data_IF_766511075619
#
_entry.id   IF_766511075619
#
_cell.length_a   1.000
_cell.length_b   1.000
_cell.length_c   1.000
_cell.angle_alpha   90.00
_cell.angle_beta   90.00
_cell.angle_gamma   90.00
#
_symmetry.space_group_name_H-M   'P 1'
#
loop_
_entity.id
_entity.type
_entity.pdbx_description
1 polymer ?
#
# COMPACT_ATOMS: atom_id res chain seq x y z
N UNK A 1 -0.81 39.33 -17.61
CA UNK A 1 -0.42 38.15 -17.90
C UNK A 1 -1.91 37.14 -18.28
N UNK A 2 -1.72 35.59 -18.46
CA UNK A 2 -2.82 34.74 -19.12
C UNK A 2 -2.65 33.91 -17.81
N UNK A 3 -3.94 33.55 -17.10
CA UNK A 3 -3.98 32.77 -16.04
C UNK A 3 -3.48 31.08 -16.84
N UNK A 4 -2.59 30.37 -16.03
CA UNK A 4 -3.07 28.88 -17.05
C UNK A 4 -3.12 27.79 -15.52
N UNK A 5 -3.65 26.76 -15.89
CA UNK A 5 -3.80 25.29 -15.24
C UNK A 5 -2.64 24.99 -14.58
N UNK A 6 -2.34 24.82 -13.34
CA UNK A 6 -1.06 23.99 -13.15
C UNK A 6 -0.60 22.47 -13.23
N UNK A 7 0.79 22.17 -13.48
CA UNK A 7 1.49 21.28 -14.94
C UNK A 7 0.73 20.07 -14.23
N UNK A 8 0.67 20.13 -12.88
CA UNK A 8 0.14 18.43 -12.23
C UNK A 8 -0.99 17.84 -12.76
N UNK A 9 -1.66 19.20 -12.23
CA UNK A 9 -3.56 18.60 -12.28
C UNK A 9 -3.67 19.02 -14.18
N UNK A 10 -3.06 19.65 -14.26
CA UNK A 10 -3.86 20.08 -16.06
C UNK A 10 -3.11 18.70 -16.78
N UNK A 11 -2.14 17.79 -16.49
CA UNK A 11 -1.82 16.24 -17.13
C UNK A 11 -2.61 15.15 -16.49
N UNK A 12 -2.55 15.42 -15.17
CA UNK A 12 -3.32 14.00 -13.98
C UNK A 12 -4.39 14.13 -14.45
N UNK A 13 -4.90 15.49 -13.99
CA UNK A 13 -7.11 15.45 -14.24
C UNK A 13 -7.71 14.72 -15.38
N UNK A 14 -7.15 15.19 -16.48
CA UNK A 14 -7.76 14.70 -17.51
C UNK A 14 -7.38 12.98 -17.74
N UNK A 15 -5.89 12.47 -17.33
CA UNK A 15 -5.84 11.01 -17.62
C UNK A 15 -6.77 10.15 -16.43
N UNK A 16 -6.78 10.66 -15.03
CA UNK A 16 -7.81 10.02 -14.24
C UNK A 16 -9.40 10.06 -14.76
N UNK A 17 -10.13 11.34 -15.30
CA UNK A 17 -11.38 10.78 -15.70
C UNK A 17 -11.30 9.88 -16.98
N UNK A 18 -10.06 10.04 -18.00
CA UNK A 18 -10.22 9.17 -18.80
C UNK A 18 -9.80 7.77 -18.11
N UNK A 19 -9.36 6.73 -17.32
CA UNK A 19 -9.40 5.95 -16.06
C UNK A 19 -10.69 5.75 -16.04
N UNK A 20 -11.67 6.59 -15.19
CA UNK A 20 -12.64 6.47 -14.74
C UNK A 20 -13.86 6.22 -16.40
N UNK A 21 -13.36 6.98 -17.06
CA UNK A 21 -14.56 6.33 -18.22
C UNK A 21 -14.38 4.97 -18.76
N UNK A 22 -12.87 4.67 -19.10
CA UNK A 22 -12.53 3.41 -19.18
C UNK A 22 -13.03 1.93 -18.31
N UNK A 23 -13.44 2.36 -16.98
CA UNK A 23 -13.42 1.58 -15.55
C UNK A 23 -15.67 1.20 -15.52
N UNK A 24 -16.27 2.69 -16.35
CA UNK A 24 -17.80 2.25 -16.32
C UNK A 24 -17.84 1.79 -17.34
N UNK A 25 -17.30 2.17 -18.99
CA UNK A 25 -16.89 1.19 -19.85
C UNK A 25 -17.19 -0.32 -19.84
N UNK A 26 -15.96 -0.81 -18.91
CA UNK A 26 -15.89 -2.53 -18.66
C UNK A 26 -17.23 -2.84 -17.77
N UNK A 27 -17.65 -1.75 -17.00
CA UNK A 27 -18.87 -2.20 -16.22
C UNK A 27 -19.91 -2.77 -16.64
N UNK A 28 -20.00 -1.32 -17.80
CA UNK A 28 -21.24 -1.39 -18.58
C UNK A 28 -21.56 -2.58 -19.63
N UNK A 29 -20.48 -3.46 -19.99
CA UNK A 29 -20.21 -4.03 -21.05
C UNK A 29 -20.42 -5.73 -20.06
N UNK A 30 -20.35 -5.73 -18.46
CA UNK A 30 -20.49 -6.72 -18.44
C UNK A 30 -22.45 -7.04 -17.65
N UNK A 31 -22.99 -6.90 -18.68
CA UNK A 31 -24.31 -7.21 -19.49
C UNK A 31 -24.71 -8.72 -19.81
N UNK A 32 -25.94 -9.29 -19.24
CA UNK A 32 -26.31 -10.76 -19.90
C UNK A 32 -25.10 -11.42 -19.88
N UNK A 33 -24.57 -11.91 -18.42
CA UNK A 33 -23.96 -12.78 -17.85
C UNK A 33 -24.50 -14.36 -17.61
N UNK A 34 -23.45 -15.24 -17.99
CA UNK A 34 -23.79 -16.67 -17.64
C UNK A 34 -23.90 -16.82 -15.59
N UNK A 35 -22.98 -15.76 -15.45
CA UNK A 35 -23.10 -15.68 -14.03
C UNK A 35 -24.04 -15.37 -13.41
N UNK A 36 -24.53 -15.66 -11.92
CA UNK A 36 -25.14 -14.98 -10.94
C UNK A 36 -24.68 -14.91 -9.77
N UNK A 37 -25.36 -13.89 -8.97
CA UNK A 37 -25.22 -13.94 -7.09
C UNK A 37 -26.16 -14.60 -5.99
N UNK A 38 -25.36 -15.10 -5.83
CA UNK A 38 -26.70 -15.59 -4.33
C UNK A 38 -26.65 -15.00 -3.37
N UNK A 39 -27.67 -14.70 -2.42
CA UNK A 39 -27.14 -13.96 -1.35
C UNK A 39 -27.37 -15.21 -0.21
N UNK A 40 -25.51 -14.99 0.39
CA UNK A 40 -25.50 -15.68 1.59
C UNK A 40 -25.50 -14.61 2.50
N UNK A 41 -27.09 -14.94 3.49
CA UNK A 41 -27.20 -14.15 5.03
C UNK A 41 -28.36 -13.78 5.11
N UNK A 42 -29.48 -14.49 4.37
CA UNK A 42 -30.75 -14.45 5.03
C UNK A 42 -31.00 -14.94 6.26
N UNK A 43 -31.06 -14.06 7.22
CA UNK A 43 -31.56 -14.50 8.74
C UNK A 43 -32.79 -15.54 8.99
N UNK A 44 -33.57 -15.22 7.76
CA UNK A 44 -34.59 -15.76 7.67
C UNK A 44 -34.85 -16.78 7.57
N UNK A 45 -33.70 -17.58 6.76
CA UNK A 45 -33.69 -19.00 5.92
C UNK A 45 -32.98 -19.83 6.98
N UNK A 46 -33.56 -20.35 8.31
CA UNK A 46 -33.39 -21.35 8.92
C UNK A 46 -32.58 -22.77 8.42
N UNK A 47 -31.46 -23.44 9.35
CA UNK A 47 -30.67 -24.05 9.28
C UNK A 47 -30.57 -24.83 7.92
N UNK A 48 -30.60 -24.07 6.67
CA UNK A 48 -30.71 -24.50 5.66
C UNK A 48 -29.24 -25.43 5.43
N UNK A 49 -28.69 -26.35 5.18
CA UNK A 49 -27.58 -27.08 4.93
C UNK A 49 -26.29 -26.24 3.65
N UNK A 50 -25.98 -25.37 4.55
CA UNK A 50 -24.96 -25.08 4.14
C UNK A 50 -23.47 -25.70 3.52
N UNK A 51 -23.64 -26.39 2.48
CA UNK A 51 -22.75 -27.47 2.29
C UNK A 51 -22.09 -26.95 0.79
N UNK A 52 -21.94 -25.81 0.40
CA UNK A 52 -20.69 -24.93 -0.35
C UNK A 52 -19.43 -25.33 0.08
N UNK A 53 -18.66 -25.42 -0.72
CA UNK A 53 -17.08 -25.73 -0.14
C UNK A 53 -16.28 -24.29 0.63
N UNK A 54 -16.89 -23.31 -0.01
CA UNK A 54 -16.66 -22.31 0.87
C UNK A 54 -17.44 -21.49 1.37
N UNK A 55 -16.95 -21.27 2.87
CA UNK A 55 -17.43 -19.95 3.19
C UNK A 55 -17.02 -18.47 2.60
N UNK A 56 -17.41 -17.73 1.86
CA UNK A 56 -16.90 -16.98 1.37
C UNK A 56 -16.01 -16.52 2.56
N UNK A 57 -14.77 -15.60 2.63
CA UNK A 57 -14.00 -14.92 4.01
C UNK A 57 -14.65 -13.32 3.94
N UNK A 58 -15.43 -12.82 3.02
CA UNK A 58 -16.14 -11.43 3.22
C UNK A 58 -18.30 -12.05 3.08
N UNK A 59 -18.28 -12.15 4.60
CA UNK A 59 -19.72 -12.71 4.26
C UNK A 59 -21.19 -12.28 4.24
N UNK A 60 -20.78 -10.69 4.26
CA UNK A 60 -21.70 -9.79 3.86
C UNK A 60 -21.89 -9.75 2.41
N UNK A 61 -20.94 -10.14 1.47
CA UNK A 61 -21.07 -9.91 -0.32
C UNK A 61 -21.66 -11.53 -0.67
N UNK A 62 -22.76 -11.21 -1.64
CA UNK A 62 -23.40 -12.40 -2.08
C UNK A 62 -21.78 -13.13 -3.04
N UNK A 63 -22.55 -14.29 -3.36
CA UNK A 63 -21.83 -15.78 -3.72
C UNK A 63 -21.28 -15.86 -4.93
N UNK A 64 -20.92 -15.65 -5.76
CA UNK A 64 -20.28 -16.13 -7.55
C UNK A 64 -21.27 -17.18 -7.67
N UNK A 65 -22.45 -17.51 -8.50
CA UNK A 65 -22.73 -18.82 -9.35
C UNK A 65 -21.85 -18.88 -10.61
N UNK A 66 -21.45 -20.16 -11.11
CA UNK A 66 -22.07 -20.07 -12.54
C UNK A 66 -22.44 -21.57 -13.08
N UNK A 67 -23.12 -21.87 -14.24
CA UNK A 67 -23.50 -23.14 -14.56
C UNK A 67 -22.81 -24.15 -14.16
N UNK A 68 -23.56 -25.16 -13.82
CA UNK A 68 -23.05 -26.59 -13.91
C UNK A 68 -22.20 -27.34 -14.80
N UNK A 69 -21.72 -26.99 -15.95
CA UNK A 69 -21.25 -26.69 -17.03
C UNK A 69 -19.92 -26.12 -17.55
N UNK A 70 -19.93 -25.09 -15.96
CA UNK A 70 -18.95 -23.71 -15.92
C UNK A 70 -19.15 -22.69 -17.25
N UNK A 71 -18.84 -21.83 -17.28
CA UNK A 71 -18.52 -20.71 -18.23
C UNK A 71 -18.46 -21.33 -19.78
N UNK A 72 -18.82 -20.78 -20.64
CA UNK A 72 -18.45 -20.54 -22.03
C UNK A 72 -17.25 -20.57 -22.17
N UNK A 73 -16.61 -21.09 -23.41
CA UNK A 73 -15.20 -20.41 -23.56
C UNK A 73 -15.25 -19.24 -24.24
N UNK A 74 -16.12 -18.56 -25.01
CA UNK A 74 -16.37 -17.26 -25.23
C UNK A 74 -16.56 -16.03 -23.93
N UNK A 75 -17.06 -16.39 -22.75
CA UNK A 75 -17.43 -15.67 -21.68
C UNK A 75 -16.42 -15.93 -20.76
N UNK A 76 -15.60 -16.40 -20.68
CA UNK A 76 -14.40 -16.97 -20.04
C UNK A 76 -13.41 -15.91 -20.42
N UNK A 77 -13.61 -16.09 -21.62
CA UNK A 77 -12.16 -14.77 -22.51
C UNK A 77 -12.99 -14.07 -22.21
N UNK A 78 -13.80 -13.58 -22.35
CA UNK A 78 -14.10 -11.50 -22.60
C UNK A 78 -13.86 -11.61 -21.03
N UNK A 79 -14.38 -12.41 -20.40
CA UNK A 79 -14.00 -11.81 -18.83
C UNK A 79 -12.57 -11.71 -18.28
N UNK A 80 -11.82 -12.61 -18.68
CA UNK A 80 -10.40 -12.69 -18.75
C UNK A 80 -9.91 -11.02 -19.53
N UNK A 81 -10.31 -11.36 -19.92
CA UNK A 81 -10.07 -9.78 -21.52
C UNK A 81 -10.36 -8.49 -20.62
N UNK A 82 -11.81 -8.80 -19.95
CA UNK A 82 -11.89 -7.35 -19.24
C UNK A 82 -11.38 -7.04 -18.20
N UNK A 83 -10.97 -8.45 -17.22
CA UNK A 83 -9.68 -8.21 -16.10
C UNK A 83 -8.17 -7.52 -16.41
N UNK A 84 -8.44 -7.89 -17.74
CA UNK A 84 -6.59 -7.28 -18.62
C UNK A 84 -6.59 -6.05 -18.16
N UNK A 85 -7.63 -5.59 -19.00
CA UNK A 85 -7.66 -3.75 -19.07
C UNK A 85 -8.38 -3.22 -17.64
N UNK A 86 -9.14 -4.03 -17.30
CA UNK A 86 -8.68 -2.90 -15.30
C UNK A 86 -7.48 -3.42 -14.67
N UNK A 87 -6.80 -4.73 -14.66
CA UNK A 87 -5.42 -3.87 -14.43
C UNK A 87 -4.73 -3.34 -14.39
N UNK A 88 -4.49 -3.14 -16.30
CA UNK A 88 -3.65 -2.19 -16.70
C UNK A 88 -4.51 -0.43 -16.03
N UNK A 89 -5.43 -0.26 -16.12
CA UNK A 89 -6.46 0.59 -15.23
C UNK A 89 -5.63 0.94 -14.12
N UNK A 90 -5.70 -0.31 -12.62
CA UNK A 90 -5.35 -0.28 -11.65
C UNK A 90 -3.83 0.08 -11.28
N UNK A 91 -2.98 -0.44 -12.22
CA UNK A 91 -1.53 0.30 -12.32
C UNK A 91 -1.69 1.67 -12.73
N UNK A 92 -2.11 1.87 -13.98
CA UNK A 92 -2.19 3.43 -14.21
C UNK A 92 -2.84 4.54 -13.03
N UNK A 93 -3.49 4.09 -12.33
CA UNK A 93 -4.13 4.75 -11.47
C UNK A 93 -3.47 4.91 -9.86
N UNK A 94 -2.75 3.74 -9.82
CA UNK A 94 -2.16 3.46 -8.18
C UNK A 94 -0.36 4.41 -9.02
N UNK A 95 0.55 4.31 -9.70
CA UNK A 95 1.41 5.04 -10.75
C UNK A 95 1.43 6.61 -10.32
N UNK A 96 -0.57 7.41 -10.84
CA UNK A 96 -0.32 8.43 -10.45
C UNK A 96 -0.60 9.33 -9.02
N UNK A 97 -1.23 8.07 -8.13
CA UNK A 97 -1.19 7.82 -6.90
C UNK A 97 -0.01 7.95 -5.93
N UNK A 98 0.77 7.43 -6.31
CA UNK A 98 2.29 7.40 -5.84
C UNK A 98 2.86 8.26 -6.31
N UNK A 99 2.57 8.99 -7.38
CA UNK A 99 3.08 10.20 -8.32
C UNK A 99 3.29 11.45 -7.06
N UNK A 100 1.69 11.81 -6.97
CA UNK A 100 1.16 12.98 -6.24
C UNK A 100 1.71 12.63 -4.39
N UNK A 101 1.77 11.86 -4.03
CA UNK A 101 2.20 11.31 -2.58
C UNK A 101 3.83 11.51 -2.64
N UNK A 102 4.04 11.32 -3.54
CA UNK A 102 5.85 11.73 -3.80
C UNK A 102 6.03 13.38 -3.58
N UNK A 103 5.28 13.74 -4.62
CA UNK A 103 5.39 15.11 -4.36
C UNK A 103 4.80 16.07 -3.01
N UNK A 104 3.71 15.09 -2.61
CA UNK A 104 3.22 16.19 -1.24
C UNK A 104 4.41 16.32 -0.21
N UNK A 105 4.81 17.26 0.49
CA UNK A 105 5.52 17.92 1.43
C UNK A 105 4.88 16.57 3.04
N UNK A 106 5.91 16.33 3.31
CA UNK A 106 6.11 16.06 4.90
C UNK A 106 5.56 17.29 6.10
N UNK A 107 4.91 16.96 6.34
CA UNK A 107 3.82 18.04 7.02
C UNK A 107 4.50 18.52 8.80
N UNK A 108 5.49 19.47 8.64
CA UNK A 108 6.29 20.24 9.71
C UNK A 108 5.38 20.13 11.04
N UNK A 109 4.46 19.92 11.38
CA UNK A 109 3.54 19.21 12.37
C UNK A 109 3.96 17.65 13.05
N UNK A 110 4.67 16.90 12.02
CA UNK A 110 4.80 15.57 12.38
C UNK A 110 6.23 15.03 12.41
N UNK A 111 6.95 16.30 11.95
CA UNK A 111 8.70 16.08 12.00
C UNK A 111 9.35 16.31 13.13
N UNK A 112 8.75 16.59 13.98
CA UNK A 112 9.26 16.49 15.58
C UNK A 112 8.79 14.67 16.23
N UNK A 113 8.30 14.62 15.56
CA UNK A 113 7.40 13.05 16.29
C UNK A 113 8.34 11.52 15.13
N UNK A 114 8.86 11.76 14.03
CA UNK A 114 9.60 11.00 13.48
C UNK A 114 11.24 10.79 13.84
N UNK A 115 11.95 9.64 13.59
CA UNK A 115 13.25 9.55 13.85
C UNK A 115 13.94 10.21 13.65
N UNK A 116 14.73 11.14 14.59
CA UNK A 116 15.71 11.98 14.54
C UNK A 116 16.88 11.22 13.83
N UNK A 117 17.57 9.92 13.72
CA UNK A 117 18.16 9.56 13.47
C UNK A 117 18.43 8.23 12.40
N UNK A 118 18.80 7.86 11.48
CA UNK A 118 18.60 6.53 10.69
C UNK A 118 18.38 5.45 11.50
N UNK A 119 19.90 5.57 12.66
CA UNK A 119 19.89 4.28 13.91
C UNK A 119 18.54 4.27 14.43
N UNK A 120 18.49 4.92 15.15
CA UNK A 120 17.13 4.73 15.63
C UNK A 120 15.74 4.66 14.90
N UNK A 121 15.61 4.74 13.67
CA UNK A 121 14.54 4.36 12.92
C UNK A 121 15.12 2.58 12.17
N UNK A 122 15.74 2.67 12.16
CA UNK A 122 16.18 1.14 11.48
C UNK A 122 16.56 0.18 12.88
N UNK A 123 16.90 0.52 13.57
CA UNK A 123 17.77 -0.80 14.70
C UNK A 123 18.63 -1.13 14.24
N UNK A 124 19.46 -1.83 15.24
CA UNK A 124 20.99 -1.93 14.96
C UNK A 124 21.69 -2.68 13.76
N UNK A 125 20.38 -3.65 14.00
CA UNK A 125 21.05 -4.91 12.52
C UNK A 125 20.90 -4.61 11.12
N UNK A 126 19.65 -3.67 10.69
CA UNK A 126 18.73 -3.24 9.13
C UNK A 126 20.10 -1.95 9.32
N UNK A 127 20.35 -1.11 10.51
CA UNK A 127 20.76 -0.07 10.16
C UNK A 127 22.43 -0.39 9.50
N UNK A 128 23.22 -1.84 10.44
CA UNK A 128 24.84 -2.51 9.70
C UNK A 128 24.15 -2.81 8.48
N UNK A 129 23.68 -3.12 8.10
CA UNK A 129 23.08 -3.92 6.43
C UNK A 129 23.02 -2.86 5.53
N UNK A 130 22.60 -1.63 6.14
CA UNK A 130 22.28 -0.79 5.07
C UNK A 130 23.63 0.10 4.93
N UNK A 131 24.15 0.53 5.76
CA UNK A 131 25.77 1.20 6.10
C UNK A 131 26.39 0.72 5.22
N UNK A 132 26.63 -0.90 5.10
CA UNK A 132 27.64 -1.65 4.58
C UNK A 132 27.23 -2.08 3.21
N UNK A 133 28.32 -1.26 2.66
CA UNK A 133 28.27 -1.09 0.82
C UNK A 133 28.55 -2.66 0.02
N UNK A 134 29.46 -4.02 0.65
CA UNK A 134 29.42 -4.91 -0.07
C UNK A 134 28.49 -5.28 0.59
N UNK A 135 27.00 -5.42 0.69
CA UNK A 135 26.12 -6.31 1.17
C UNK A 135 25.22 -5.86 0.28
N UNK A 136 24.74 -7.19 -0.67
CA UNK A 136 23.80 -6.86 -1.60
C UNK A 136 22.28 -6.40 -1.41
N UNK A 137 21.76 -5.98 -1.76
CA UNK A 137 20.28 -5.35 -1.05
C UNK A 137 19.27 -6.75 -1.16
N UNK A 138 19.90 -7.88 -1.81
CA UNK A 138 18.67 -9.45 -2.39
C UNK A 138 19.28 -9.60 -0.80
N UNK A 139 20.26 -9.77 -0.36
CA UNK A 139 20.56 -10.22 1.07
C UNK A 139 20.10 -9.99 2.30
N UNK A 140 19.61 -8.11 1.68
CA UNK A 140 19.32 -7.70 3.22
C UNK A 140 18.17 -8.00 3.07
N UNK A 141 17.34 -8.21 1.54
CA UNK A 141 15.85 -8.75 1.65
C UNK A 141 15.59 -10.11 2.10
N UNK A 142 16.30 -10.77 2.23
CA UNK A 142 16.38 -12.21 2.26
C UNK A 142 16.58 -12.56 3.95
N UNK A 143 17.28 -11.44 4.68
CA UNK A 143 17.57 -11.80 6.03
C UNK A 143 16.04 -11.30 6.87
N UNK A 144 16.20 -10.25 6.02
CA UNK A 144 14.49 -9.82 6.82
C UNK A 144 13.25 -10.25 7.22
N UNK A 145 13.51 -11.81 6.46
CA UNK A 145 12.17 -13.08 6.73
C UNK A 145 10.98 -12.57 7.11
N UNK A 146 10.83 -11.60 5.88
CA UNK A 146 8.92 -10.88 6.33
C UNK A 146 8.32 -12.57 6.26
N UNK A 147 7.43 -12.60 7.07
CA UNK A 147 6.66 -13.36 7.32
C UNK A 147 4.95 -12.86 6.88
N UNK A 148 4.89 -11.48 7.25
CA UNK A 148 3.86 -11.03 7.70
C UNK A 148 3.55 -9.71 6.61
N UNK A 149 2.08 -9.27 6.31
CA UNK A 149 1.69 -7.87 5.36
C UNK A 149 2.58 -6.41 6.65
N UNK A 150 2.11 -6.83 7.95
CA UNK A 150 2.53 -6.14 8.83
C UNK A 150 3.57 -5.83 9.14
N UNK A 151 4.49 -7.02 9.31
CA UNK A 151 6.05 -7.38 9.40
C UNK A 151 6.91 -6.03 8.38
N UNK A 152 6.37 -6.28 6.59
CA UNK A 152 6.35 -5.56 5.88
C UNK A 152 6.24 -4.14 5.42
N UNK A 153 4.94 -3.87 6.18
CA UNK A 153 4.37 -2.57 6.09
C UNK A 153 5.36 -1.98 7.44
N UNK A 154 5.63 -2.42 8.22
CA UNK A 154 6.46 -1.92 9.51
C UNK A 154 7.45 -1.70 8.78
N UNK A 155 8.73 -2.28 8.08
CA UNK A 155 10.22 -2.35 7.93
C UNK A 155 10.47 -1.44 6.74
N UNK A 156 9.01 -0.95 6.06
CA UNK A 156 9.16 0.19 5.00
C UNK A 156 9.02 1.50 6.20
N UNK A 157 7.96 1.55 6.98
CA UNK A 157 7.66 2.77 7.79
C UNK A 157 9.22 2.73 8.42
N UNK A 158 10.03 1.93 8.80
CA UNK A 158 11.36 2.50 9.15
C UNK A 158 12.22 2.75 8.57
N UNK A 159 12.26 2.30 7.48
CA UNK A 159 12.98 2.49 6.00
C UNK A 159 12.70 3.75 5.48
N UNK A 160 11.55 4.43 5.52
CA UNK A 160 11.30 5.77 5.00
C UNK A 160 11.29 7.13 6.58
N UNK A 161 11.03 6.39 7.58
CA UNK A 161 12.10 7.57 8.83
C UNK A 161 13.18 7.49 9.02
N UNK A 162 14.40 6.45 7.94
CA UNK A 162 15.46 6.55 8.25
C UNK A 162 15.84 7.64 7.22
N UNK A 163 15.09 7.39 5.81
CA UNK A 163 15.24 8.80 4.63
C UNK A 163 15.23 9.88 4.98
N UNK A 164 14.15 9.81 5.63
CA UNK A 164 13.61 11.24 6.48
C UNK A 164 15.07 11.86 7.42
N UNK A 165 15.24 10.94 8.51
CA UNK A 165 16.09 11.85 9.53
C UNK A 165 17.92 11.94 8.54
N UNK A 166 18.00 11.13 7.29
CA UNK A 166 19.26 11.42 6.90
C UNK A 166 19.04 13.01 5.80
N UNK A 167 18.25 12.93 4.92
CA UNK A 167 17.42 13.88 4.41
C UNK A 167 17.92 15.13 5.01
N UNK A 168 17.56 15.23 6.33
CA UNK A 168 17.41 16.63 7.14
C UNK A 168 18.85 16.83 7.82
N UNK A 169 19.11 15.94 8.03
CA UNK A 169 20.74 15.76 8.82
C UNK A 169 21.67 16.26 7.21
N UNK A 170 21.13 16.04 6.53
CA UNK A 170 22.15 16.31 4.67
C UNK A 170 21.74 17.94 4.71
N UNK A 171 20.36 18.46 4.65
CA UNK A 171 20.00 19.84 4.96
C UNK A 171 20.70 20.65 5.92
N UNK A 172 20.91 19.90 7.09
CA UNK A 172 21.26 21.06 8.32
C UNK A 172 23.05 21.10 8.04
N UNK A 173 23.42 20.42 7.51
CA UNK A 173 24.68 20.07 6.97
C UNK A 173 24.88 21.33 6.14
N UNK A 174 24.03 21.53 4.98
CA UNK A 174 24.25 22.34 3.91
C UNK A 174 24.25 23.97 4.14
N UNK A 175 22.91 24.07 4.79
CA UNK A 175 22.47 25.42 5.80
C UNK A 175 23.82 25.88 6.84
N UNK A 176 24.00 24.90 7.52
CA UNK A 176 25.63 25.84 8.63
C UNK A 176 26.35 25.98 7.56
N UNK A 177 26.78 25.63 6.28
CA UNK A 177 28.04 25.90 5.17
C UNK A 177 27.90 27.35 4.57
N UNK A 178 26.80 28.48 4.41
CA UNK A 178 26.56 29.75 4.39
C UNK A 178 27.88 30.28 4.75
N UNK A 179 27.66 31.55 3.86
CA UNK A 179 29.30 32.26 4.50
C UNK A 179 29.06 33.39 5.77
N UNK A 180 27.92 33.30 6.14
CA UNK A 180 27.45 33.99 7.49
C UNK A 180 28.14 33.73 9.05
N UNK A 181 28.23 32.10 9.02
CA UNK A 181 28.35 31.70 10.32
C UNK A 181 29.69 30.56 9.99
N UNK A 182 30.98 30.75 10.02
CA UNK A 182 31.95 29.97 10.19
C UNK A 182 31.97 29.56 12.13
N UNK A 183 31.19 28.52 12.04
CA UNK A 183 31.88 27.97 13.42
C UNK A 183 33.07 27.01 13.46
N UNK A 184 33.78 27.16 14.02
CA UNK A 184 35.07 26.12 13.88
C UNK A 184 34.74 24.96 14.63
N UNK A 185 34.26 23.71 13.98
CA UNK A 185 33.76 22.38 14.14
C UNK A 185 35.08 21.90 13.09
N UNK A 186 35.56 20.82 13.91
CA UNK A 186 36.68 20.04 13.78
C UNK A 186 36.30 19.21 12.59
N UNK A 187 37.66 19.68 11.27
CA UNK A 187 37.89 18.47 10.44
C UNK A 187 37.75 17.10 10.16
N UNK A 188 36.41 16.87 10.27
CA UNK A 188 36.51 15.35 9.99
C UNK A 188 35.71 15.11 8.75
N UNK A 189 36.37 14.26 7.91
CA UNK A 189 35.37 14.78 6.33
C UNK A 189 33.70 14.59 6.15
N UNK A 190 33.49 16.09 6.41
CA UNK A 190 32.13 15.98 6.56
C UNK A 190 31.36 16.02 4.98
N UNK A 191 32.02 16.27 3.86
CA UNK A 191 31.52 15.96 2.35
C UNK A 191 31.64 14.20 2.55
N UNK A 192 32.58 13.79 3.22
CA UNK A 192 32.56 11.75 2.86
C UNK A 192 31.09 11.53 3.48
N UNK A 193 30.88 11.88 4.80
CA UNK A 193 29.20 11.27 5.94
C UNK A 193 28.38 11.64 4.81
N UNK A 194 28.36 13.24 3.94
CA UNK A 194 27.02 13.19 3.54
C UNK A 194 27.13 12.15 2.23
N UNK A 195 28.13 11.64 1.50
CA UNK A 195 28.22 11.10 0.32
C UNK A 195 27.66 9.54 1.26
N UNK A 196 28.06 9.33 2.03
CA UNK A 196 27.68 7.98 2.85
C UNK A 196 26.90 7.93 3.08
N UNK A 197 25.85 9.15 3.31
CA UNK A 197 24.01 9.26 3.74
C UNK A 197 23.21 8.95 2.68
N UNK A 198 23.86 9.50 1.23
CA UNK A 198 23.01 9.29 0.02
C UNK A 198 23.27 7.98 0.04
N UNK A 199 24.35 7.50 -0.53
CA UNK A 199 24.38 5.62 -0.20
C UNK A 199 23.95 4.90 -0.20
N UNK A 200 23.33 5.65 1.49
CA UNK A 200 22.52 5.00 2.20
C UNK A 200 21.27 5.11 1.88
N UNK A 201 20.75 6.32 1.56
CA UNK A 201 19.79 6.56 0.85
C UNK A 201 19.15 5.85 -0.26
N UNK A 202 20.27 5.94 -1.40
CA UNK A 202 19.79 5.05 -2.62
C UNK A 202 19.90 3.71 -2.41
N UNK A 203 19.96 2.96 -1.30
CA UNK A 203 20.25 1.50 -0.57
C UNK A 203 18.43 1.21 -0.57
N UNK A 204 18.11 2.35 0.30
CA UNK A 204 16.97 1.97 0.99
C UNK A 204 15.72 2.12 0.33
N UNK A 205 16.04 3.01 -0.49
CA UNK A 205 14.99 3.37 -2.14
C UNK A 205 14.81 2.03 -3.29
N UNK A 206 15.81 1.84 -2.93
CA UNK A 206 16.46 -0.11 -3.45
C UNK A 206 15.60 -0.77 -3.20
N UNK A 207 15.73 -1.33 -1.72
CA UNK A 207 15.21 -1.91 -0.59
C UNK A 207 13.71 -1.91 -0.90
N UNK A 208 12.93 -0.42 -0.61
CA UNK A 208 12.03 -0.51 -0.50
C UNK A 208 10.88 -0.14 -1.73
N UNK A 209 12.01 -0.54 -3.43
CA UNK A 209 11.44 -0.35 -4.41
C UNK A 209 11.01 -2.14 -4.53
N UNK A 210 11.91 -2.67 -4.34
CA UNK A 210 12.29 -4.27 -3.80
C UNK A 210 11.13 -4.71 -2.78
N UNK A 211 10.79 -4.39 -2.04
CA UNK A 211 9.56 -4.77 -0.89
C UNK A 211 8.49 -4.16 -1.92
N UNK A 212 8.38 -3.39 -2.19
CA UNK A 212 6.62 -2.94 -2.75
C UNK A 212 6.52 -3.97 -4.22
N UNK A 213 7.43 -4.02 -4.88
CA UNK A 213 7.46 -4.99 -6.28
C UNK A 213 6.90 -6.57 -5.50
N UNK A 214 7.42 -6.71 -4.22
CA UNK A 214 7.12 -8.13 -3.56
C UNK A 214 5.95 -8.36 -2.83
N UNK A 215 5.61 -7.06 -2.64
CA UNK A 215 4.06 -7.03 -1.59
C UNK A 215 3.47 -5.90 -2.63
N UNK A 216 2.84 -6.01 -3.51
CA UNK A 216 2.46 -4.59 -4.60
C UNK A 216 0.86 -4.27 -3.62
N UNK A 217 0.57 -5.15 -2.61
CA UNK A 217 -0.97 -4.43 -2.19
C UNK A 217 -1.16 -4.21 -0.61
N UNK A 218 -0.10 -3.43 -0.30
CA UNK A 218 0.55 -3.48 1.02
C UNK A 218 -0.72 -1.79 1.26
N UNK A 219 -1.14 -1.50 2.53
CA UNK A 219 -1.44 -0.46 3.01
C UNK A 219 -0.81 0.85 2.88
N UNK A 220 -1.33 1.84 2.64
CA UNK A 220 -0.58 3.08 2.84
C UNK A 220 0.43 3.15 4.00
N UNK A 221 1.49 3.80 3.61
CA UNK A 221 3.08 3.98 4.84
C UNK A 221 2.36 5.26 6.11
N UNK A 222 2.74 5.07 6.86
CA UNK A 222 2.71 5.83 7.62
C UNK A 222 2.97 7.10 7.45
N UNK A 223 3.86 7.49 6.81
CA UNK A 223 4.09 8.50 6.12
C UNK A 223 3.36 9.49 4.94
N UNK A 224 2.98 8.14 4.32
CA UNK A 224 1.93 8.41 3.32
C UNK A 224 0.33 8.90 3.87
N UNK A 225 -0.08 8.38 5.00
CA UNK A 225 -1.32 8.74 5.65
C UNK A 225 -0.94 10.33 6.30
N UNK A 226 -0.29 10.43 6.79
CA UNK A 226 0.39 11.74 7.26
C UNK A 226 0.40 12.67 6.11
N UNK A 227 0.99 12.71 5.01
CA UNK A 227 1.03 13.67 4.12
C UNK A 227 -0.32 13.90 3.21
N UNK A 228 -1.16 12.97 3.45
CA UNK A 228 -2.22 13.15 2.87
C UNK A 228 -3.46 13.93 4.36
N UNK A 229 -3.26 13.46 5.54
CA UNK A 229 -4.13 14.17 6.61
C UNK A 229 -3.67 15.22 6.83
N UNK A 230 -2.87 15.81 6.52
CA UNK A 230 -2.16 17.21 7.03
C UNK A 230 -1.95 17.77 5.72
N UNK A 231 -2.72 17.47 4.78
CA UNK A 231 -2.61 18.35 3.11
C UNK A 231 -3.11 19.34 2.94
N UNK A 232 -2.62 20.36 2.95
CA UNK A 232 -3.14 22.07 2.28
C UNK A 232 -3.22 22.53 0.93
N UNK A 233 -2.98 21.68 0.30
CA UNK A 233 -2.94 22.04 -1.48
C UNK A 233 -4.19 21.01 -1.92
N UNK A 234 -4.77 22.05 -1.99
CA UNK A 234 -5.98 21.08 -2.76
C UNK A 234 -5.75 20.66 -3.75
N UNK A 235 -5.07 20.65 -5.13
CA UNK A 235 -4.79 19.73 -6.26
C UNK A 235 -4.46 19.17 -6.05
N UNK A 236 -3.11 18.52 -5.24
CA UNK A 236 -2.70 17.59 -4.86
C UNK A 236 -3.45 16.21 -4.32
N UNK A 237 -4.61 17.13 -3.50
CA UNK A 237 -5.58 16.47 -2.54
C UNK A 237 -6.79 15.90 -3.30
N UNK A 238 -7.11 16.52 -4.50
CA UNK A 238 -7.91 15.95 -5.53
C UNK A 238 -7.35 14.78 -6.50
N UNK A 239 -6.14 14.90 -6.84
CA UNK A 239 -4.92 14.17 -7.60
C UNK A 239 -5.03 12.82 -6.71
N UNK A 240 -4.66 12.84 -5.73
CA UNK A 240 -4.14 11.56 -4.51
C UNK A 240 -6.16 11.13 -4.33
N UNK A 241 -6.76 11.71 -4.25
CA UNK A 241 -8.20 11.04 -3.61
C UNK A 241 -9.00 10.24 -4.88
N UNK A 242 -8.84 11.12 -5.80
CA UNK A 242 -9.30 10.77 -7.19
C UNK A 242 -8.80 9.51 -7.55
N UNK A 243 -7.52 9.55 -7.94
CA UNK A 243 -6.49 8.54 -8.32
C UNK A 243 -6.71 7.05 -7.16
N UNK A 244 -6.70 7.55 -5.93
CA UNK A 244 -6.60 6.27 -4.95
C UNK A 244 -8.42 5.68 -5.16
N UNK A 245 -9.05 6.55 -4.86
CA UNK A 245 -10.53 5.74 -5.39
C UNK A 245 -11.06 5.04 -6.80
N UNK A 246 -9.73 5.48 -7.72
CA UNK A 246 -9.94 4.91 -9.30
C UNK A 246 -9.61 3.32 -8.29
N UNK A 247 -8.08 3.40 -7.54
CA UNK A 247 -7.71 1.99 -7.42
C UNK A 247 -8.16 1.06 -6.95
N UNK A 248 -8.87 1.65 -5.61
CA UNK A 248 -9.88 0.94 -5.05
C UNK A 248 -11.24 0.04 -5.82
N UNK A 249 -11.69 1.08 -6.76
CA UNK A 249 -12.98 0.23 -7.77
C UNK A 249 -12.39 -0.64 -8.53
N UNK A 250 -11.03 -0.64 -9.21
CA UNK A 250 -10.66 -1.59 -10.44
C UNK A 250 -10.28 -2.39 -9.18
N UNK A 251 -9.74 -2.80 -8.43
CA UNK A 251 -9.33 -3.80 -7.32
C UNK A 251 -10.06 -4.14 -7.08
N UNK A 252 -11.56 -3.87 -6.20
CA UNK A 252 -13.02 -4.42 -6.02
C UNK A 252 -13.48 -5.12 -7.60
N UNK A 253 -13.36 -4.53 -8.79
CA UNK A 253 -13.78 -5.34 -10.17
C UNK A 253 -13.13 -6.90 -10.10
N UNK A 254 -11.52 -6.85 -10.05
CA UNK A 254 -10.87 -7.32 -10.44
C UNK A 254 -10.90 -8.48 -9.22
N UNK A 255 -11.41 -8.46 -7.66
CA UNK A 255 -11.41 -9.46 -6.73
C UNK A 255 -13.01 -10.21 -7.59
N UNK A 256 -14.02 -8.96 -7.63
CA UNK A 256 -14.82 -9.96 -8.56
C UNK A 256 -14.67 -10.83 -9.60
N UNK A 257 -14.09 -10.36 -10.51
CA UNK A 257 -13.93 -11.42 -11.66
C UNK A 257 -13.18 -12.64 -10.95
N UNK A 258 -12.38 -12.58 -10.42
CA UNK A 258 -11.55 -13.60 -9.33
C UNK A 258 -12.08 -14.57 -9.03
N UNK A 259 -13.36 -13.89 -8.31
CA UNK A 259 -13.93 -15.02 -7.58
C UNK A 259 -14.84 -15.49 -8.76
N UNK A 260 -15.64 -14.98 -9.73
CA UNK A 260 -16.27 -16.02 -10.90
C UNK A 260 -15.27 -16.67 -11.18
N UNK A 261 -14.45 -16.65 -11.75
CA UNK A 261 -13.40 -17.51 -12.34
C UNK A 261 -12.74 -18.36 -11.64
N UNK A 262 -12.51 -18.36 -10.45
CA UNK A 262 -12.38 -19.39 -9.47
C UNK A 262 -13.58 -20.57 -9.13
N UNK A 263 -14.63 -20.08 -8.93
CA UNK A 263 -16.28 -20.77 -9.15
C UNK A 263 -16.12 -21.68 -10.53
N UNK A 264 -15.49 -21.10 -11.70
CA UNK A 264 -15.72 -21.65 -13.29
C UNK A 264 -15.18 -22.79 -12.67
N UNK A 265 -13.81 -22.50 -12.60
CA UNK A 265 -12.69 -23.35 -12.37
C UNK A 265 -12.81 -24.34 -11.25
N UNK A 266 -13.40 -24.32 -10.52
CA UNK A 266 -14.10 -25.33 -9.46
C UNK A 266 -14.83 -26.24 -9.81
N UNK A 267 -15.95 -26.09 -10.87
CA UNK A 267 -16.68 -26.74 -11.56
C UNK A 267 -15.89 -27.36 -12.59
N UNK A 268 -14.87 -27.03 -13.99
CA UNK A 268 -14.39 -27.82 -14.64
C UNK A 268 -13.52 -28.85 -13.79
N UNK A 269 -12.71 -28.64 -13.51
CA UNK A 269 -12.53 -29.63 -12.54
C UNK A 269 -12.01 -30.11 -10.73
N UNK A 270 -12.68 -31.57 -11.00
CA UNK A 270 -12.35 -31.77 -9.52
C UNK A 270 -11.28 -33.00 -9.77
N UNK A 271 -10.46 -33.40 -10.77
CA UNK A 271 -9.29 -34.16 -11.08
C UNK A 271 -8.29 -33.71 -11.70
N UNK A 272 -8.17 -32.14 -12.29
CA UNK A 272 -6.41 -32.15 -13.27
C UNK A 272 -6.06 -30.90 -12.63
N UNK A 273 -4.66 -31.08 -12.73
CA UNK A 273 -4.06 -29.36 -11.97
C UNK A 273 -4.04 -28.33 -12.73
N UNK A 274 -5.03 -27.39 -12.12
CA UNK A 274 -5.19 -26.08 -12.40
C UNK A 274 -4.27 -25.97 -13.32
N UNK A 275 -4.32 -25.15 -14.54
CA UNK A 275 -4.12 -24.08 -15.70
C UNK A 275 -4.31 -23.05 -14.78
N UNK A 276 -3.57 -22.46 -13.81
CA UNK A 276 -3.52 -21.20 -13.39
C UNK A 276 -3.33 -20.34 -14.64
N UNK A 277 -4.35 -19.25 -14.59
CA UNK A 277 -4.46 -18.11 -14.90
C UNK A 277 -3.55 -17.01 -13.99
N UNK A 278 -2.03 -17.47 -14.16
CA UNK A 278 -1.22 -16.57 -13.58
C UNK A 278 -1.51 -15.31 -13.72
N UNK A 279 -2.67 -14.68 -13.31
CA UNK A 279 -2.51 -13.07 -12.20
C UNK A 279 -2.10 -14.21 -11.09
N UNK A 280 -0.95 -13.03 -10.82
CA UNK A 280 -0.78 -13.45 -9.11
C UNK A 280 -1.36 -13.22 -8.26
N UNK A 281 -2.85 -12.84 -8.74
CA UNK A 281 -4.01 -12.97 -7.78
C UNK A 281 -4.21 -14.78 -7.14
N UNK A 282 -3.79 -15.86 -7.88
CA UNK A 282 -3.43 -17.00 -6.89
C UNK A 282 -2.56 -17.42 -5.96
N UNK A 283 -1.56 -16.39 -5.25
CA UNK A 283 -1.24 -16.44 -4.19
C UNK A 283 -2.18 -16.57 -2.64
N UNK A 284 -2.09 -16.80 -2.18
CA UNK A 284 -3.06 -16.64 -0.84
C UNK A 284 -2.47 -14.97 -0.22
N UNK A 285 -1.56 -14.85 -0.77
CA UNK A 285 -1.15 -13.03 -0.57
C UNK A 285 -2.05 -12.19 -1.43
N UNK A 286 -2.73 -12.36 -2.52
CA UNK A 286 -3.70 -11.48 -3.20
C UNK A 286 -4.60 -11.67 -2.55
N UNK A 287 -5.77 -12.73 -1.61
CA UNK A 287 -6.67 -12.86 -1.05
C UNK A 287 -6.63 -12.41 0.32
N UNK A 288 -5.46 -12.45 0.70
CA UNK A 288 -4.75 -11.97 2.43
C UNK A 288 -4.79 -10.18 2.33
N UNK A 289 -4.50 -10.10 1.54
CA UNK A 289 -4.26 -8.30 1.59
C UNK A 289 -5.67 -7.71 1.83
N UNK A 290 -6.94 -8.20 1.55
CA UNK A 290 -8.10 -8.35 1.93
C UNK A 290 -8.46 -9.51 3.23
N UNK A 291 -7.88 -9.60 3.68
CA UNK A 291 -8.22 -9.62 5.47
C UNK A 291 -8.15 -7.90 5.71
N UNK A 292 -9.03 -7.66 5.68
CA UNK A 292 -9.03 -6.54 6.65
C UNK A 292 -8.89 -7.48 7.84
N UNK A 293 -7.45 -7.50 8.50
CA UNK A 293 -6.58 -7.75 9.35
C UNK A 293 -8.01 -7.09 10.64
N UNK A 294 -8.15 -7.84 11.57
CA UNK A 294 -9.76 -7.36 11.82
C UNK A 294 -9.22 -6.07 12.28
N UNK A 295 -9.74 -5.13 12.43
CA UNK A 295 -9.55 -3.63 12.58
C UNK A 295 -8.67 -3.17 13.76
N UNK A 296 -8.61 -4.08 14.69
CA UNK A 296 -7.32 -4.09 16.03
C UNK A 296 -6.20 -3.46 15.46
N UNK A 297 -5.37 -4.51 14.50
CA UNK A 297 -4.11 -4.71 14.95
C UNK A 297 -3.25 -3.62 13.77
N UNK A 298 -3.70 -3.70 12.86
CA UNK A 298 -2.54 -2.60 11.43
C UNK A 298 -2.98 -1.29 12.01
N UNK A 299 -4.67 -1.00 12.54
CA UNK A 299 -4.94 0.02 12.74
C UNK A 299 -4.61 0.31 14.25
N UNK A 300 -4.21 -0.31 15.41
CA UNK A 300 -3.69 -0.02 16.54
C UNK A 300 -2.22 0.75 16.41
N UNK A 301 -1.07 -0.06 15.51
CA UNK A 301 0.01 0.32 15.32
C UNK A 301 0.16 1.72 14.67
N UNK A 302 -0.76 1.91 13.81
CA UNK A 302 -0.31 2.92 12.59
C UNK A 302 -1.15 4.53 13.64
N UNK A 303 -2.58 3.72 14.34
CA UNK A 303 -3.22 5.29 15.51
C UNK A 303 -2.14 5.21 16.42
N UNK A 304 -1.85 4.15 17.05
CA UNK A 304 -0.68 4.30 18.28
C UNK A 304 0.49 5.04 17.70
N UNK A 305 1.09 5.32 16.49
CA UNK A 305 2.11 6.23 15.92
C UNK A 305 1.47 7.55 15.62
N UNK A 306 0.54 7.68 14.68
CA UNK A 306 -0.59 8.84 14.56
C UNK A 306 -0.68 9.22 16.30
N UNK A 307 -1.59 9.14 16.97
CA UNK A 307 -1.70 9.48 18.47
C UNK A 307 -0.46 9.76 19.25
N UNK A 308 0.95 9.40 19.16
CA UNK A 308 2.09 9.99 19.16
C UNK A 308 2.57 11.05 18.47
N UNK A 309 1.96 11.50 17.19
CA UNK A 309 2.30 12.54 16.76
C UNK A 309 0.89 13.67 16.65
N UNK A 310 0.09 13.42 17.22
CA UNK A 310 -1.13 14.62 17.28
C UNK A 310 -0.68 14.21 19.13
N UNK A 311 0.04 14.36 19.95
CA UNK A 311 0.55 14.43 21.52
C UNK A 311 -1.11 14.07 22.15
N UNK A 312 -1.52 13.18 21.57
CA UNK A 312 -2.57 12.59 22.76
C UNK A 312 -2.96 11.85 23.72
N UNK A 313 -1.27 11.00 23.75
CA UNK A 313 -0.72 10.50 25.03
C UNK A 313 -0.03 11.15 25.99
N UNK A 314 0.43 12.32 26.01
CA UNK A 314 0.78 12.69 27.12
C UNK A 314 -0.09 13.72 28.61
N UNK A 315 -1.40 13.37 28.07
CA UNK A 315 -1.80 13.62 29.49
C UNK A 315 -2.85 12.41 30.31
N UNK A 316 -2.57 11.76 29.53
CA UNK A 316 -3.43 10.68 30.58
C UNK A 316 -2.52 9.32 31.65
N UNK A 317 -1.06 9.42 31.34
CA UNK A 317 -0.67 8.34 31.63
C UNK A 317 0.21 8.38 33.26
N UNK A 318 -0.18 9.92 33.55
CA UNK A 318 0.53 10.18 35.09
C UNK A 318 -0.76 10.06 35.83
N UNK A 319 -1.92 9.30 35.62
CA UNK A 319 -2.42 8.48 37.03
C UNK A 319 -3.55 7.63 37.04
N UNK A 320 -2.81 6.48 36.85
CA UNK A 320 -3.21 4.95 37.85
C UNK A 320 -2.05 4.25 37.81
N UNK A 321 -1.88 3.87 38.64
CA UNK A 321 -1.03 2.45 38.97
C UNK A 321 -1.72 1.38 39.06
N UNK A 322 -1.24 0.30 39.04
CA UNK A 322 -1.88 -0.80 39.05
C UNK A 322 -2.73 -1.60 37.99
N UNK A 323 -2.58 -2.64 37.34
CA UNK A 323 -2.43 -3.87 37.78
C UNK A 323 -1.27 -4.84 36.66
N UNK A 324 -0.53 -5.93 36.31
CA UNK A 324 -0.23 -6.48 35.46
C UNK A 324 -1.20 -7.26 35.76
N UNK A 325 -2.03 -8.03 34.09
CA UNK A 325 -2.51 -9.23 33.57
C UNK A 325 -1.57 -10.03 32.90
N UNK A 326 -1.28 -10.93 33.35
CA UNK A 326 -0.29 -11.86 32.07
C UNK A 326 -1.66 -12.45 30.66
N UNK A 327 -1.54 -12.42 29.85
CA UNK A 327 -1.66 -13.88 29.01
C UNK A 327 -0.73 -14.21 28.02
#
# INVERSE_FOLDING_TARGET
MTPKARSDVHVNLPALQKLDAMLIEVMDSMVDTEYWYEESGSRADGRGKNNGPRQSKKWWLPSPRVPEQGLSQFRRKRLVFQAKLVHQILKAAKSINEQVLFQMPIPAAVMDALPKSGRASLGEDLYHAITTEYIPIEEIFVSLSLKSEHSVLETINRLEGAVFAWNQRILDERSKRSPARHSWNFMKDSSSELQKMSACIDRVDTLVQLLKSRFPNLPPTFIDVLKVQYNVDIGHAIVEAYSRVLVGVAFSILSRVAEILLEDDLIKEPNTPTATLKFDLSSDVYLAGITETPPGHIRRSLMDQISLVDGRFNTVVKKKGVKQLRW
#
